data_IF_123420943721
#
_entry.id   IF_123420943721
#
_cell.length_a   1.000
_cell.length_b   1.000
_cell.length_c   1.000
_cell.angle_alpha   90.00
_cell.angle_beta   90.00
_cell.angle_gamma   90.00
#
_symmetry.space_group_name_H-M   'P 1'
#
loop_
_entity.id
_entity.type
_entity.pdbx_description
1 polymer ?
#
# COMPACT_ATOMS: atom_id res chain seq x y z
N UNK A 1 11.98 -64.17 5.93
CA UNK A 1 11.02 -62.76 6.58
C UNK A 1 10.22 -62.33 5.26
N UNK A 2 10.45 -62.89 4.43
CA UNK A 2 9.82 -61.86 2.77
C UNK A 2 8.86 -60.67 3.33
N UNK A 3 9.38 -59.44 2.98
CA UNK A 3 9.05 -58.17 3.08
C UNK A 3 8.11 -58.09 1.63
N UNK A 4 7.03 -57.95 2.32
CA UNK A 4 5.94 -57.98 1.36
C UNK A 4 5.84 -56.79 0.03
N UNK A 5 6.21 -56.91 -0.72
CA UNK A 5 6.33 -55.81 -1.76
C UNK A 5 5.32 -54.93 -2.08
N UNK A 6 3.56 -55.12 -1.23
CA UNK A 6 2.91 -54.43 -1.14
C UNK A 6 2.79 -53.00 -0.39
N UNK A 7 3.69 -52.66 -0.58
CA UNK A 7 3.94 -51.40 0.51
C UNK A 7 4.30 -50.43 0.00
N UNK A 8 4.73 -50.42 -1.44
CA UNK A 8 5.12 -49.45 -1.82
C UNK A 8 3.96 -48.48 -2.53
N UNK A 9 3.29 -47.32 -2.38
CA UNK A 9 2.52 -46.60 -2.24
C UNK A 9 2.72 -46.58 -3.30
N UNK A 10 2.30 -46.60 -4.63
CA UNK A 10 2.30 -46.09 -6.09
C UNK A 10 2.05 -44.57 -5.59
N UNK A 11 2.59 -44.31 -5.41
CA UNK A 11 2.25 -42.73 -5.65
C UNK A 11 1.02 -42.94 -7.12
N UNK A 12 -0.10 -42.15 -7.03
CA UNK A 12 -0.66 -41.62 -8.08
C UNK A 12 -0.18 -40.92 -9.40
N UNK A 13 0.23 -41.07 -10.82
CA UNK A 13 0.83 -40.11 -11.28
C UNK A 13 0.14 -39.04 -11.16
N UNK A 14 0.54 -38.16 -10.94
CA UNK A 14 -0.42 -36.88 -10.34
C UNK A 14 -0.27 -35.85 -11.36
N UNK A 15 -1.36 -35.62 -11.62
CA UNK A 15 -1.70 -35.52 -12.85
C UNK A 15 -1.68 -33.86 -12.81
N UNK A 16 -0.65 -33.58 -12.92
CA UNK A 16 -0.49 -31.68 -13.05
C UNK A 16 -1.00 -31.12 -14.10
N UNK A 17 -1.48 -30.07 -13.85
CA UNK A 17 -2.02 -29.15 -15.04
C UNK A 17 -1.09 -28.26 -15.47
N UNK A 18 0.14 -28.02 -14.68
CA UNK A 18 1.47 -27.20 -15.05
C UNK A 18 2.53 -28.22 -15.18
N UNK A 19 3.22 -28.94 -16.67
CA UNK A 19 4.18 -29.74 -16.63
C UNK A 19 5.65 -29.20 -16.08
N UNK A 20 5.76 -29.81 -15.23
CA UNK A 20 7.25 -29.34 -14.49
C UNK A 20 8.88 -28.41 -15.32
N UNK A 21 8.55 -28.68 -16.89
CA UNK A 21 9.44 -27.97 -17.50
C UNK A 21 9.19 -26.50 -17.44
N UNK A 22 7.54 -26.30 -17.94
CA UNK A 22 7.31 -25.08 -17.69
C UNK A 22 6.77 -24.30 -16.59
N UNK A 23 6.81 -24.89 -15.59
CA UNK A 23 6.60 -24.59 -14.27
C UNK A 23 8.16 -24.10 -13.94
N UNK A 24 9.57 -24.39 -13.85
CA UNK A 24 10.87 -24.29 -14.11
C UNK A 24 10.83 -22.91 -14.49
N UNK A 25 10.55 -23.00 -15.40
CA UNK A 25 10.67 -21.51 -16.45
C UNK A 25 9.84 -20.34 -15.69
N UNK A 26 8.34 -20.58 -16.15
CA UNK A 26 7.85 -19.57 -15.68
C UNK A 26 8.08 -19.44 -13.84
N UNK A 27 8.31 -20.17 -13.25
CA UNK A 27 8.46 -19.75 -11.80
C UNK A 27 10.09 -19.09 -11.61
N UNK A 28 11.05 -19.36 -12.31
CA UNK A 28 12.69 -18.89 -12.84
C UNK A 28 12.28 -17.03 -12.96
N UNK A 29 11.37 -16.88 -14.24
CA UNK A 29 10.83 -15.24 -14.56
C UNK A 29 10.00 -15.31 -13.67
N UNK A 30 9.05 -15.44 -12.92
CA UNK A 30 8.48 -14.88 -11.53
C UNK A 30 9.43 -14.31 -10.79
N UNK A 31 10.61 -15.40 -10.33
CA UNK A 31 11.58 -14.87 -9.13
C UNK A 31 12.51 -13.75 -9.74
N UNK A 32 13.08 -13.65 -11.05
CA UNK A 32 13.20 -12.62 -11.54
C UNK A 32 12.92 -11.47 -11.70
N UNK A 33 11.63 -11.46 -12.17
CA UNK A 33 10.77 -10.21 -11.46
C UNK A 33 10.26 -9.45 -10.51
N UNK A 34 10.41 -10.67 -9.50
CA UNK A 34 10.15 -9.90 -7.71
C UNK A 34 11.47 -9.41 -7.50
N UNK A 35 12.74 -9.88 -7.86
CA UNK A 35 14.21 -9.17 -7.70
C UNK A 35 14.06 -8.10 -8.53
N UNK A 36 13.72 -7.77 -9.58
CA UNK A 36 13.58 -6.36 -10.23
C UNK A 36 13.09 -5.29 -9.64
N UNK A 37 11.96 -5.68 -8.79
CA UNK A 37 11.10 -4.88 -8.09
C UNK A 37 11.73 -4.76 -6.32
N UNK A 38 11.41 -5.96 -5.89
CA UNK A 38 11.89 -5.91 -4.49
C UNK A 38 13.41 -5.35 -3.55
N UNK A 39 14.11 -5.43 -4.55
CA UNK A 39 15.38 -5.12 -4.26
C UNK A 39 16.08 -3.64 -3.99
N UNK A 40 15.12 -2.76 -5.11
CA UNK A 40 15.03 -1.15 -5.34
C UNK A 40 13.68 -1.08 -4.23
N UNK A 41 13.52 -2.04 -3.93
CA UNK A 41 12.02 -0.96 -2.64
C UNK A 41 12.83 -1.81 -1.42
N UNK A 42 13.74 -2.48 -1.08
CA UNK A 42 14.54 -2.19 0.26
C UNK A 42 15.21 -1.06 0.22
N UNK A 43 15.72 -0.51 -0.72
CA UNK A 43 16.61 1.16 -0.71
C UNK A 43 15.37 1.79 -0.83
N UNK A 44 14.38 1.79 -1.67
CA UNK A 44 13.67 3.25 -1.46
C UNK A 44 13.08 2.69 -0.11
N UNK A 45 12.50 2.48 0.60
CA UNK A 45 11.51 2.22 1.76
C UNK A 45 12.46 2.21 2.40
N UNK A 46 13.83 1.90 2.87
CA UNK A 46 15.22 2.51 3.57
C UNK A 46 15.16 4.33 3.89
N UNK A 47 15.14 4.88 2.90
CA UNK A 47 14.84 5.94 2.50
C UNK A 47 13.52 7.02 2.79
N UNK A 48 12.37 6.22 2.41
CA UNK A 48 10.84 6.35 3.35
C UNK A 48 10.91 6.58 4.97
N UNK A 49 11.27 5.26 5.56
CA UNK A 49 11.99 5.35 6.59
C UNK A 49 12.03 6.65 7.49
N UNK A 50 13.83 6.74 6.98
CA UNK A 50 14.60 7.84 7.44
C UNK A 50 13.69 9.39 7.24
N UNK A 51 13.09 9.30 6.10
CA UNK A 51 12.60 11.03 5.55
C UNK A 51 11.70 10.94 6.40
N UNK A 52 10.53 9.71 6.68
CA UNK A 52 8.91 10.11 7.42
C UNK A 52 9.52 10.36 9.10
N UNK A 53 10.90 9.75 9.26
CA UNK A 53 11.38 9.95 10.76
C UNK A 53 11.85 11.56 11.03
N UNK A 54 12.32 12.10 10.19
CA UNK A 54 12.89 13.40 10.03
C UNK A 54 11.88 14.41 9.67
N UNK A 55 10.89 13.89 9.20
CA UNK A 55 9.47 14.94 9.56
C UNK A 55 9.16 14.62 10.70
N UNK A 56 9.38 14.22 11.19
CA UNK A 56 8.98 14.13 13.09
C UNK A 56 7.50 13.90 13.24
N UNK A 57 7.31 12.60 12.80
CA UNK A 57 5.64 11.87 12.76
C UNK A 57 5.08 12.54 13.51
N UNK A 58 4.48 14.01 12.79
CA UNK A 58 3.37 15.16 13.79
C UNK A 58 2.40 14.46 13.26
N UNK A 59 1.57 13.85 12.48
CA UNK A 59 0.57 13.55 12.22
C UNK A 59 0.13 12.00 11.78
N UNK A 60 -0.89 11.79 12.21
CA UNK A 60 -1.89 10.79 11.78
C UNK A 60 -1.23 9.62 10.62
N UNK A 61 -1.32 10.68 9.16
CA UNK A 61 -0.85 10.11 7.70
C UNK A 61 0.82 9.93 8.03
N UNK A 62 1.71 10.01 8.50
CA UNK A 62 3.06 10.46 8.20
C UNK A 62 3.10 9.28 9.44
N UNK A 63 2.49 9.13 10.36
CA UNK A 63 2.17 7.94 11.03
C UNK A 63 2.49 6.69 10.17
N UNK A 64 1.29 6.44 9.66
CA UNK A 64 0.55 5.13 8.70
C UNK A 64 1.77 5.10 7.71
N UNK A 65 2.28 6.11 6.64
CA UNK A 65 3.22 6.06 5.74
C UNK A 65 4.54 5.03 6.48
N UNK A 66 4.72 6.00 7.70
CA UNK A 66 6.35 5.73 8.13
C UNK A 66 6.00 4.09 8.41
N UNK A 67 5.01 3.67 9.09
CA UNK A 67 4.51 1.96 9.51
C UNK A 67 4.51 1.12 8.26
N UNK A 68 3.46 1.99 7.47
CA UNK A 68 3.65 1.03 5.95
C UNK A 68 5.08 1.01 5.01
N UNK A 69 5.99 1.80 5.47
CA UNK A 69 6.95 1.54 4.81
C UNK A 69 7.87 0.74 5.48
N UNK A 70 8.36 0.43 6.94
CA UNK A 70 8.38 -0.33 7.94
C UNK A 70 8.22 -1.99 7.46
N UNK A 71 6.55 -2.10 7.13
CA UNK A 71 5.90 -3.23 6.48
C UNK A 71 6.25 -3.54 5.47
N UNK A 72 6.95 -2.83 4.21
CA UNK A 72 7.31 -2.76 2.94
C UNK A 72 8.66 -3.30 2.72
N UNK A 73 9.24 -2.65 3.49
CA UNK A 73 10.33 -2.86 4.01
C UNK A 73 10.98 -4.50 4.73
N UNK A 74 10.37 -4.69 5.71
CA UNK A 74 10.57 -6.17 5.94
C UNK A 74 10.09 -7.57 4.94
N UNK A 75 9.05 -7.00 4.50
CA UNK A 75 8.46 -8.10 3.60
C UNK A 75 9.20 -7.78 2.21
N UNK A 76 9.77 -6.39 2.13
CA UNK A 76 10.81 -6.58 0.76
C UNK A 76 12.12 -7.64 0.93
N UNK A 77 12.84 -7.65 1.89
CA UNK A 77 13.79 -8.68 2.59
C UNK A 77 13.29 -10.41 2.49
N UNK A 78 12.76 -10.43 2.73
CA UNK A 78 11.96 -11.82 3.40
C UNK A 78 11.84 -12.03 1.58
N UNK A 79 11.11 -11.50 0.92
CA UNK A 79 10.69 -11.59 -0.54
C UNK A 79 11.87 -12.00 -1.47
N UNK A 80 12.65 -10.64 -1.16
CA UNK A 80 14.20 -10.95 -2.18
C UNK A 80 14.58 -12.25 -1.62
N UNK A 81 14.97 -12.22 -0.22
CA UNK A 81 15.60 -13.80 0.09
C UNK A 81 15.26 -15.01 -0.50
N UNK A 82 13.23 -15.44 -0.33
CA UNK A 82 12.87 -16.24 -0.68
C UNK A 82 12.71 -16.15 -2.31
N UNK A 83 13.21 -15.88 -3.16
CA UNK A 83 13.66 -15.34 -4.61
C UNK A 83 14.79 -15.68 -5.26
N UNK A 84 15.71 -15.62 -4.23
CA UNK A 84 17.38 -15.65 -4.41
C UNK A 84 17.50 -16.93 -4.36
N UNK A 85 16.76 -17.73 -3.06
CA UNK A 85 17.27 -18.75 -3.08
C UNK A 85 16.64 -20.00 -4.15
N UNK A 86 15.46 -19.13 -4.69
CA UNK A 86 15.09 -20.16 -5.60
C UNK A 86 15.43 -19.88 -7.07
N UNK A 87 16.04 -18.66 -7.25
CA UNK A 87 17.07 -18.49 -8.50
C UNK A 87 18.38 -19.59 -8.11
N UNK A 88 18.95 -19.06 -7.19
CA UNK A 88 20.15 -19.64 -7.11
C UNK A 88 20.21 -21.33 -7.17
N UNK A 89 19.24 -22.11 -6.16
CA UNK A 89 18.53 -23.23 -6.33
C UNK A 89 18.53 -23.57 -8.62
N UNK A 90 17.48 -22.90 -8.91
CA UNK A 90 17.39 -23.11 -10.43
C UNK A 90 18.79 -23.11 -11.33
N UNK A 91 19.34 -22.30 -11.01
CA UNK A 91 20.60 -22.25 -11.15
C UNK A 91 22.03 -23.40 -11.13
N UNK A 92 21.83 -24.51 -10.12
CA UNK A 92 22.46 -25.65 -9.48
C UNK A 92 23.71 -24.66 -8.82
N UNK A 93 23.63 -24.02 -8.17
CA UNK A 93 24.79 -23.33 -7.01
C UNK A 93 24.85 -24.30 -6.50
N UNK A 94 26.24 -24.35 -5.77
CA UNK A 94 27.18 -25.46 -5.12
C UNK A 94 26.41 -25.09 -4.00
N UNK A 95 25.95 -26.51 -3.05
CA UNK A 95 25.02 -26.49 -1.74
C UNK A 95 23.94 -26.23 -2.33
N UNK A 96 22.98 -25.97 -3.26
CA UNK A 96 22.11 -25.84 -3.24
C UNK A 96 20.51 -26.58 -3.21
N UNK A 97 20.81 -28.10 -2.10
CA UNK A 97 19.57 -28.73 -1.90
C UNK A 97 19.07 -28.42 -0.83
N UNK A 98 19.70 -27.46 0.42
CA UNK A 98 18.40 -26.84 1.17
C UNK A 98 17.84 -25.55 0.80
N UNK A 99 18.34 -25.04 -0.76
CA UNK A 99 17.85 -24.24 -0.89
C UNK A 99 15.88 -23.58 -1.12
N UNK A 100 15.71 -24.67 -1.47
CA UNK A 100 14.32 -25.12 -1.42
C UNK A 100 13.09 -24.45 0.16
N UNK A 101 14.41 -25.06 0.93
CA UNK A 101 13.67 -24.72 2.35
C UNK A 101 14.06 -23.56 2.97
N UNK A 102 15.21 -22.87 2.80
CA UNK A 102 15.22 -21.72 2.81
C UNK A 102 14.31 -20.58 2.20
N UNK A 103 14.18 -20.73 1.30
CA UNK A 103 13.10 -19.99 0.01
C UNK A 103 11.55 -20.12 0.69
N UNK A 104 11.30 -20.90 1.41
CA UNK A 104 10.38 -21.47 1.98
C UNK A 104 9.69 -21.04 3.18
N UNK A 105 11.07 -21.12 4.01
CA UNK A 105 10.85 -20.32 5.47
C UNK A 105 10.73 -18.81 5.14
N UNK A 106 11.69 -18.52 4.58
CA UNK A 106 11.55 -17.02 4.31
C UNK A 106 10.03 -16.28 3.72
N UNK A 107 9.31 -17.26 3.02
CA UNK A 107 8.07 -17.25 2.53
C UNK A 107 7.15 -17.24 3.12
N UNK A 108 7.04 -18.10 4.76
CA UNK A 108 6.17 -17.79 5.63
C UNK A 108 6.46 -16.84 6.49
N UNK A 109 7.95 -16.22 6.79
CA UNK A 109 7.95 -15.44 7.54
C UNK A 109 7.34 -13.82 6.60
N UNK A 110 7.40 -14.01 5.24
CA UNK A 110 7.08 -12.96 4.68
C UNK A 110 4.96 -12.39 4.64
N UNK A 111 4.79 -13.22 5.28
CA UNK A 111 3.05 -13.21 5.69
C UNK A 111 2.38 -12.45 6.24
N UNK A 112 3.37 -11.87 7.37
CA UNK A 112 3.07 -11.44 8.59
C UNK A 112 3.22 -9.66 8.00
N UNK A 113 4.71 -9.00 7.48
CA UNK A 113 4.67 -8.15 7.52
C UNK A 113 3.80 -7.51 6.20
N UNK A 114 3.23 -8.44 5.23
CA UNK A 114 2.27 -8.47 3.82
C UNK A 114 0.72 -7.83 4.06
N UNK A 115 0.87 -8.87 5.70
CA UNK A 115 -0.50 -8.39 6.16
C UNK A 115 -0.70 -7.27 6.66
N UNK A 116 0.11 -7.11 7.60
CA UNK A 116 0.21 -5.49 8.00
C UNK A 116 0.38 -4.37 7.42
N UNK A 117 1.12 -4.29 6.34
CA UNK A 117 0.70 -3.14 5.00
C UNK A 117 -0.02 -3.51 4.48
N UNK A 118 -1.30 -4.83 4.32
CA UNK A 118 -2.49 -3.91 3.60
C UNK A 118 -3.49 -4.22 5.07
N UNK A 119 -3.79 -4.17 5.66
CA UNK A 119 -3.96 -3.73 7.09
C UNK A 119 -3.79 -2.15 7.31
N UNK A 120 -2.64 -1.89 6.93
CA UNK A 120 -2.51 -0.05 7.17
C UNK A 120 -2.97 0.71 6.37
N UNK A 121 -2.83 -0.29 4.82
CA UNK A 121 -3.28 0.60 3.66
C UNK A 121 -5.10 0.96 3.84
N UNK A 122 -5.46 -0.96 3.87
CA UNK A 122 -7.11 -0.04 4.69
C UNK A 122 -7.24 0.60 5.84
N UNK A 123 -6.60 1.00 6.86
CA UNK A 123 -6.88 1.67 7.74
C UNK A 123 -6.58 3.58 7.04
N UNK A 124 -5.39 3.55 6.07
CA UNK A 124 -5.39 5.02 5.23
C UNK A 124 -6.36 4.88 4.34
N UNK A 125 -7.10 4.20 3.86
CA UNK A 125 -8.21 4.07 2.80
C UNK A 125 -9.51 4.88 4.06
N UNK A 126 -9.68 4.02 5.30
CA UNK A 126 -10.90 4.16 5.94
C UNK A 126 -10.99 5.33 5.96
N UNK A 127 -9.72 6.22 6.77
CA UNK A 127 -9.61 7.63 7.33
C UNK A 127 -9.72 8.72 6.34
N UNK A 128 -9.41 8.23 4.47
CA UNK A 128 -9.19 9.39 3.70
C UNK A 128 -10.86 9.21 3.40
N UNK A 129 -11.50 8.03 3.38
CA UNK A 129 -13.02 7.95 2.99
C UNK A 129 -13.88 8.53 3.97
N UNK A 130 -13.61 8.31 5.13
CA UNK A 130 -14.68 9.18 5.83
C UNK A 130 -14.35 10.81 6.21
N UNK A 131 -13.01 11.07 5.69
CA UNK A 131 -12.46 12.70 5.49
C UNK A 131 -13.29 13.37 4.66
N UNK A 132 -13.56 12.56 3.57
CA UNK A 132 -14.57 13.05 2.24
C UNK A 132 -16.13 12.60 2.68
N UNK A 133 -16.69 11.85 3.00
CA UNK A 133 -17.97 11.35 3.20
C UNK A 133 -18.34 12.22 4.77
N UNK A 134 -17.71 11.82 5.69
CA UNK A 134 -18.01 12.97 7.11
C UNK A 134 -16.71 13.60 7.70
N UNK A 135 -16.50 14.72 7.25
CA UNK A 135 -15.63 16.02 7.47
C UNK A 135 -15.28 16.50 9.04
N UNK A 136 -16.77 15.82 9.88
CA UNK A 136 -16.47 17.18 11.17
C UNK A 136 -16.58 15.94 12.13
N UNK A 137 -16.79 14.56 11.84
CA UNK A 137 -16.05 13.09 12.65
C UNK A 137 -14.32 12.98 12.85
N UNK A 138 -14.38 13.00 11.37
CA UNK A 138 -12.67 12.95 10.85
C UNK A 138 -11.50 13.76 11.88
N UNK A 139 -11.94 15.04 11.87
CA UNK A 139 -11.02 15.81 12.47
C UNK A 139 -10.88 15.80 13.57
N UNK A 140 -11.42 14.64 14.75
CA UNK A 140 -11.24 14.55 16.56
C UNK A 140 -10.76 13.16 16.12
N UNK A 141 -11.32 12.22 15.38
CA UNK A 141 -11.43 10.94 15.72
C UNK A 141 -9.89 10.32 14.80
N UNK A 142 -9.52 10.82 14.08
CA UNK A 142 -7.52 10.31 13.35
C UNK A 142 -6.78 11.38 14.19
N UNK A 143 -6.88 11.13 15.10
CA UNK A 143 -4.88 11.61 16.02
C UNK A 143 -3.84 11.08 15.82
N UNK A 144 -2.79 11.72 15.86
CA UNK A 144 -1.41 10.78 15.77
C UNK A 144 -1.42 9.64 16.86
N UNK A 145 -1.95 9.75 18.08
CA UNK A 145 -1.24 8.75 19.17
C UNK A 145 -2.62 7.80 18.99
N UNK A 146 -3.89 8.10 18.62
CA UNK A 146 -5.02 7.20 18.20
C UNK A 146 -4.55 5.93 17.40
N UNK A 147 -3.72 6.63 16.24
CA UNK A 147 -3.28 5.78 14.85
C UNK A 147 -2.07 5.11 15.63
N UNK A 148 -1.15 5.68 16.30
CA UNK A 148 -0.07 4.62 16.54
C UNK A 148 -1.10 3.56 17.72
N UNK A 149 -1.92 3.23 18.26
CA UNK A 149 -2.52 2.56 18.63
C UNK A 149 -3.63 1.89 18.08
N UNK A 150 -4.18 2.03 16.90
CA UNK A 150 -4.74 1.37 16.11
C UNK A 150 -3.60 -0.01 15.43
N UNK A 151 -2.87 1.02 15.18
CA UNK A 151 -1.35 0.02 13.96
C UNK A 151 -0.42 -1.10 15.27
N UNK A 152 -0.89 -0.49 16.65
CA UNK A 152 -0.35 -1.58 17.34
C UNK A 152 -1.30 -2.76 17.80
N UNK A 153 -2.52 -1.89 17.91
CA UNK A 153 -3.22 -3.36 18.12
C UNK A 153 -3.60 -4.60 17.16
N UNK A 154 -3.66 -3.54 15.63
CA UNK A 154 -3.62 -4.29 14.45
C UNK A 154 -2.36 -5.61 14.46
N UNK A 155 -1.23 -4.89 14.79
CA UNK A 155 0.38 -5.40 14.72
C UNK A 155 -0.27 -7.04 15.74
N UNK A 156 -0.78 -6.55 16.80
CA UNK A 156 -0.98 -7.96 18.08
C UNK A 156 -1.63 -9.09 17.37
N UNK A 157 -2.83 -8.44 17.01
CA UNK A 157 -3.82 -9.55 16.00
C UNK A 157 -3.15 -10.40 15.13
N UNK A 158 -3.07 -9.50 14.60
CA UNK A 158 -2.47 -10.26 13.25
C UNK A 158 -1.33 -11.23 13.25
N UNK A 159 -0.22 -10.72 14.48
CA UNK A 159 1.12 -11.50 15.01
C UNK A 159 0.20 -12.82 15.89
N UNK A 160 -0.90 -12.53 16.16
CA UNK A 160 -0.93 -13.52 17.58
C UNK A 160 -1.34 -14.68 16.19
N UNK A 161 -2.29 -14.15 15.61
CA UNK A 161 -2.93 -15.16 14.16
C UNK A 161 -2.46 -15.51 13.36
N UNK A 162 -0.81 -15.34 13.25
CA UNK A 162 0.11 -15.96 12.31
C UNK A 162 1.27 -16.89 13.40
N UNK A 163 1.09 -16.49 14.53
CA UNK A 163 1.73 -17.28 15.75
C UNK A 163 1.77 -18.78 15.48
N UNK A 164 0.64 -19.42 15.24
CA UNK A 164 0.49 -20.97 15.15
C UNK A 164 0.83 -21.64 14.08
N UNK A 165 0.62 -20.60 12.67
CA UNK A 165 1.08 -20.85 11.42
C UNK A 165 2.32 -21.09 11.40
N UNK A 166 3.19 -20.18 12.18
CA UNK A 166 4.94 -20.23 12.08
C UNK A 166 5.31 -21.09 13.39
N UNK A 167 4.53 -21.95 13.93
CA UNK A 167 4.80 -23.27 15.07
C UNK A 167 4.29 -24.13 14.28
N UNK A 168 3.78 -24.53 13.12
CA UNK A 168 3.06 -25.38 12.59
C UNK A 168 4.05 -26.27 11.50
N UNK A 169 5.44 -25.55 11.04
CA UNK A 169 6.29 -25.80 10.39
C UNK A 169 7.28 -26.10 11.30
N UNK A 170 8.24 -27.34 11.14
CA UNK A 170 9.89 -27.53 11.41
C UNK A 170 10.94 -27.77 10.36
N UNK A 171 12.06 -27.11 10.45
CA UNK A 171 12.74 -27.77 9.82
C UNK A 171 13.67 -29.22 10.58
N UNK A 172 13.39 -30.08 9.89
CA UNK A 172 14.45 -31.27 9.96
C UNK A 172 15.48 -32.02 8.98
N UNK A 173 16.40 -32.54 9.70
CA UNK A 173 17.45 -33.29 8.72
C UNK A 173 17.52 -35.07 8.33
N UNK A 174 17.48 -35.07 7.08
CA UNK A 174 16.95 -36.77 6.39
C UNK A 174 18.23 -37.07 5.52
N UNK A 175 18.25 -38.05 5.68
CA UNK A 175 19.41 -38.72 5.19
C UNK A 175 18.81 -38.48 3.38
N UNK A 176 19.47 -37.91 2.61
CA UNK A 176 19.51 -37.75 1.04
C UNK A 176 19.04 -39.27 0.44
N UNK A 177 18.13 -39.81 0.09
CA UNK A 177 17.60 -40.86 -0.32
C UNK A 177 18.84 -41.12 -1.40
N UNK A 178 19.13 -40.47 -2.40
CA UNK A 178 19.95 -40.62 -3.62
C UNK A 178 21.85 -40.99 -3.38
N UNK A 179 22.41 -40.68 -2.06
CA UNK A 179 23.87 -40.45 -1.41
C UNK A 179 23.90 -41.44 -0.65
N UNK A 180 23.08 -41.60 0.31
CA UNK A 180 22.82 -42.21 1.54
C UNK A 180 23.85 -41.26 2.75
N UNK A 181 25.09 -40.59 2.30
CA UNK A 181 26.13 -39.75 3.10
C UNK A 181 25.95 -38.13 3.44
N UNK A 182 25.11 -37.56 2.75
CA UNK A 182 24.60 -36.27 3.16
C UNK A 182 23.66 -35.90 3.47
N UNK A 183 23.05 -35.37 4.34
CA UNK A 183 21.77 -34.85 4.80
C UNK A 183 21.14 -33.84 4.16
N UNK A 184 19.89 -33.59 4.06
CA UNK A 184 19.30 -32.83 3.22
C UNK A 184 17.72 -32.20 4.25
N UNK A 185 18.23 -30.81 4.12
CA UNK A 185 16.95 -30.33 4.91
C UNK A 185 15.13 -30.17 4.48
N UNK A 186 14.94 -30.88 5.24
CA UNK A 186 12.71 -30.64 4.77
C UNK A 186 12.03 -30.06 6.00
N UNK A 187 11.24 -29.96 5.05
CA UNK A 187 10.29 -29.06 6.12
C UNK A 187 9.08 -30.24 6.60
N UNK A 188 8.86 -30.47 7.82
CA UNK A 188 7.68 -30.86 8.46
C UNK A 188 6.87 -30.50 9.11
N UNK A 189 5.39 -30.56 8.63
CA UNK A 189 3.94 -30.00 8.95
C UNK A 189 4.01 -31.02 10.34
N UNK A 190 3.42 -30.37 11.79
CA UNK A 190 2.91 -30.81 12.68
C UNK A 190 1.56 -30.43 12.44
N UNK A 191 0.95 -31.86 12.32
CA UNK A 191 -0.42 -32.25 12.35
C UNK A 191 -1.53 -31.86 13.28
N UNK A 192 -0.88 -31.49 14.77
CA UNK A 192 -1.52 -30.80 15.99
C UNK A 192 -1.60 -29.14 15.80
N UNK A 193 -0.89 -28.59 14.94
CA UNK A 193 -1.23 -27.42 14.73
C UNK A 193 -2.43 -27.31 13.17
N UNK A 194 -2.62 -28.43 12.87
CA UNK A 194 -3.71 -28.86 11.61
C UNK A 194 -4.81 -27.24 11.59
N UNK A 195 -5.52 -27.29 12.63
CA UNK A 195 -6.87 -26.28 13.23
C UNK A 195 -6.47 -25.15 12.67
N UNK A 196 -5.42 -24.61 13.77
CA UNK A 196 -5.17 -23.55 13.70
C UNK A 196 -4.70 -22.78 12.57
N UNK A 197 -3.65 -23.63 11.32
CA UNK A 197 -3.03 -23.02 10.44
C UNK A 197 -4.22 -23.10 9.22
N UNK A 198 -5.17 -23.79 10.12
CA UNK A 198 -6.26 -23.88 8.52
C UNK A 198 -7.96 -21.81 9.22
N UNK A 199 -7.58 -22.33 10.08
CA UNK A 199 -7.90 -21.10 10.66
C UNK A 199 -7.45 -19.66 10.31
N UNK A 200 -6.13 -19.53 10.38
CA UNK A 200 -5.39 -18.30 10.12
C UNK A 200 -5.67 -18.54 8.05
N UNK A 201 -5.65 -19.49 7.80
CA UNK A 201 -5.55 -19.75 6.31
C UNK A 201 -7.00 -18.69 5.59
N UNK A 202 -7.98 -19.62 6.22
CA UNK A 202 -9.38 -19.09 6.33
C UNK A 202 -9.96 -17.78 6.68
N UNK A 203 -9.26 -17.37 7.91
CA UNK A 203 -9.70 -16.07 8.68
C UNK A 203 -8.82 -14.57 8.38
N UNK A 204 -7.35 -14.85 7.87
CA UNK A 204 -6.74 -13.98 7.43
C UNK A 204 -6.48 -13.77 5.94
N UNK A 205 -5.80 -14.98 5.74
CA UNK A 205 -5.78 -15.13 4.28
C UNK A 205 -6.57 -15.20 2.99
N UNK A 206 -7.56 -15.62 3.92
CA UNK A 206 -9.13 -15.40 2.76
C UNK A 206 -10.03 -14.39 3.22
N UNK A 207 -10.82 -14.58 3.92
CA UNK A 207 -11.66 -13.50 4.69
C UNK A 207 -11.17 -11.74 5.06
N UNK A 208 -10.13 -12.17 5.66
CA UNK A 208 -10.08 -11.07 6.07
C UNK A 208 -9.18 -10.06 4.38
N UNK A 209 -8.79 -11.06 3.48
CA UNK A 209 -8.32 -10.07 2.67
C UNK A 209 -9.50 -10.08 1.44
N UNK A 210 -10.48 -10.25 1.51
CA UNK A 210 -11.52 -9.72 1.05
C UNK A 210 -12.66 -8.09 1.84
N UNK A 211 -12.28 -8.42 2.46
CA UNK A 211 -12.82 -7.53 4.08
C UNK A 211 -11.83 -6.29 3.22
N UNK A 212 -10.41 -6.29 2.97
CA UNK A 212 -9.61 -4.88 3.29
C UNK A 212 -9.70 -4.71 1.81
N UNK A 213 -10.15 -5.61 0.73
CA UNK A 213 -10.47 -5.36 -0.35
C UNK A 213 -11.47 -4.56 -1.16
N UNK A 214 -12.79 -4.80 -0.38
CA UNK A 214 -13.81 -4.22 -0.66
C UNK A 214 -14.43 -2.85 0.45
N UNK A 215 -13.80 -2.40 1.34
CA UNK A 215 -13.49 -1.90 2.23
C UNK A 215 -12.58 -0.55 1.35
N UNK A 216 -11.66 -0.77 1.00
CA UNK A 216 -10.20 -0.33 0.37
C UNK A 216 -10.90 0.17 -0.89
N UNK A 217 -11.79 -0.42 -1.55
CA UNK A 217 -12.31 -0.11 -3.18
C UNK A 217 -13.66 0.61 -2.82
N UNK A 218 -14.84 0.41 -1.95
CA UNK A 218 -15.39 1.15 -1.49
C UNK A 218 -14.77 3.00 -1.22
N UNK A 219 -14.01 2.88 -0.35
CA UNK A 219 -13.12 3.69 0.18
C UNK A 219 -12.40 4.72 -1.20
N UNK A 220 -12.48 4.08 -2.15
CA UNK A 220 -11.69 4.70 -3.38
C UNK A 220 -12.47 5.16 -4.00
N UNK A 221 -13.31 5.07 -4.01
CA UNK A 221 -14.79 5.22 -5.15
C UNK A 221 -15.31 6.45 -4.53
N UNK A 222 -15.81 6.54 -2.78
CA UNK A 222 -15.90 7.49 -2.50
C UNK A 222 -15.18 8.66 -2.06
N UNK A 223 -13.73 8.22 -2.25
CA UNK A 223 -12.64 10.00 -2.49
C UNK A 223 -12.65 10.22 -3.40
N UNK A 224 -12.95 9.53 -4.81
CA UNK A 224 -12.71 9.72 -6.08
C UNK A 224 -14.00 10.73 -6.55
N UNK A 225 -15.26 10.24 -5.64
CA UNK A 225 -16.74 11.25 -6.35
C UNK A 225 -16.68 12.21 -5.40
N UNK A 226 -15.83 11.95 -3.89
CA UNK A 226 -15.94 13.32 -3.30
C UNK A 226 -14.96 14.77 -3.88
N UNK A 227 -14.02 14.16 -4.02
CA UNK A 227 -12.62 14.93 -4.89
C UNK A 227 -13.73 15.13 -6.31
N UNK A 228 -14.08 14.70 -7.31
CA UNK A 228 -14.67 15.78 -8.24
C UNK A 228 -15.84 16.47 -7.83
N UNK A 229 -16.62 16.04 -7.00
CA UNK A 229 -17.57 17.53 -6.65
C UNK A 229 -17.04 18.57 -6.09
N UNK A 230 -15.86 18.69 -5.12
CA UNK A 230 -14.96 19.42 -4.60
C UNK A 230 -14.25 20.37 -5.49
N UNK A 231 -13.71 19.63 -6.51
CA UNK A 231 -13.37 20.51 -8.10
C UNK A 231 -14.15 20.97 -8.66
N UNK A 232 -15.29 20.54 -8.61
CA UNK A 232 -16.91 21.71 -9.98
C UNK A 232 -16.76 22.86 -8.75
N UNK A 233 -17.28 22.31 -7.49
CA UNK A 233 -17.50 23.24 -6.52
C UNK A 233 -16.70 25.11 -6.88
N UNK A 234 -15.18 24.44 -6.87
CA UNK A 234 -14.02 25.36 -6.88
C UNK A 234 -14.19 26.72 -8.25
N UNK A 235 -14.56 25.25 -9.17
CA UNK A 235 -14.46 26.19 -10.60
C UNK A 235 -15.34 26.90 -10.38
N UNK A 236 -16.90 26.75 -10.11
CA UNK A 236 -18.38 27.83 -10.19
C UNK A 236 -17.82 28.75 -8.81
N UNK A 237 -17.46 28.51 -8.49
CA UNK A 237 -16.41 29.72 -7.34
C UNK A 237 -15.79 30.58 -7.60
N UNK A 238 -14.64 30.32 -8.27
CA UNK A 238 -13.45 31.15 -8.92
C UNK A 238 -14.25 31.86 -10.19
N UNK A 239 -14.90 31.07 -11.53
CA UNK A 239 -15.60 32.10 -12.58
C UNK A 239 -16.63 33.01 -11.80
N UNK A 240 -17.84 33.37 -10.82
CA UNK A 240 -18.02 33.54 -9.48
C UNK A 240 -17.69 34.70 -9.53
N UNK A 241 -15.92 35.09 -8.64
CA UNK A 241 -15.05 36.35 -8.03
C UNK A 241 -14.43 36.84 -9.60
N UNK A 242 -14.55 35.88 -10.49
CA UNK A 242 -13.65 37.12 -11.39
C UNK A 242 -14.66 37.44 -12.42
N UNK A 243 -16.38 37.40 -12.67
CA UNK A 243 -17.35 38.19 -12.58
C UNK A 243 -17.82 39.31 -11.64
N UNK A 244 -17.34 39.33 -10.24
CA UNK A 244 -17.81 40.16 -9.72
C UNK A 244 -16.58 41.20 -9.97
N UNK A 245 -15.53 40.73 -10.12
CA UNK A 245 -14.12 42.22 -10.09
C UNK A 245 -14.50 42.56 -11.99
N UNK A 246 -14.76 41.76 -12.57
CA UNK A 246 -15.38 42.64 -13.63
C UNK A 246 -16.60 43.43 -13.66
N UNK A 247 -17.44 43.58 -12.87
CA UNK A 247 -18.55 44.20 -12.32
C UNK A 247 -18.07 45.52 -11.65
N UNK A 248 -17.68 45.31 -11.13
CA UNK A 248 -16.90 46.42 -10.43
C UNK A 248 -15.82 47.53 -10.92
N UNK A 249 -15.35 46.77 -11.83
CA UNK A 249 -14.45 47.68 -12.67
C UNK A 249 -14.94 48.44 -13.63
N UNK A 250 -16.51 47.95 -14.04
CA UNK A 250 -17.03 48.58 -14.96
C UNK A 250 -18.29 49.45 -14.22
N UNK A 251 -18.12 49.42 -13.22
CA UNK A 251 -18.99 50.50 -12.21
C UNK A 251 -18.05 51.07 -12.44
N UNK A 252 -17.14 51.21 -11.72
CA UNK A 252 -16.03 52.12 -11.44
C UNK A 252 -15.47 52.96 -12.59
N UNK A 253 -15.15 52.21 -13.77
CA UNK A 253 -15.25 53.26 -15.45
C UNK A 253 -16.61 53.90 -16.04
N UNK A 254 -17.71 53.29 -15.22
CA UNK A 254 -19.09 54.66 -15.88
C UNK A 254 -19.13 55.59 -15.20
N UNK A 255 -18.48 56.02 -13.60
CA UNK A 255 -18.73 57.08 -12.86
C UNK A 255 -17.92 58.10 -13.30
N UNK A 256 -16.73 57.86 -14.35
CA UNK A 256 -15.64 59.04 -14.65
C UNK A 256 -16.16 60.18 -16.29
N UNK A 257 -17.71 60.08 -16.75
CA UNK A 257 -18.08 61.31 -17.68
C UNK A 257 -19.18 61.44 -17.31
N UNK A 258 -19.48 62.58 -16.05
CA UNK A 258 -19.97 63.66 -16.57
C UNK A 258 -19.98 64.38 -15.32
N UNK A 259 -19.54 65.99 -15.58
CA UNK A 259 -19.68 67.44 -15.15
C UNK A 259 -20.77 67.58 -14.68
N UNK A 260 -21.10 68.30 -13.68
CA UNK A 260 -22.17 69.39 -12.96
C UNK A 260 -23.15 69.55 -12.75
N UNK A 261 -23.28 70.03 -11.24
CA UNK A 261 -24.61 70.50 -10.58
C UNK A 261 -25.27 70.04 -9.56
N UNK A 262 -25.25 70.32 -8.57
CA UNK A 262 -26.26 70.26 -7.32
C UNK A 262 -27.44 69.34 -7.13
N UNK A 263 -27.43 68.76 -5.91
CA UNK A 263 -28.07 69.37 -4.91
C UNK A 263 -27.95 68.14 -3.75
N UNK A 264 -28.45 68.72 -2.38
CA UNK A 264 -28.57 68.08 -1.18
C UNK A 264 -29.91 66.89 -1.48
N UNK A 265 -29.65 65.41 -0.50
CA UNK A 265 -30.12 65.04 0.31
C UNK A 265 -29.69 64.12 1.59
N UNK A 266 -29.89 64.39 2.54
CA UNK A 266 -29.54 63.54 3.95
C UNK A 266 -29.45 62.76 3.78
N UNK A 267 -27.87 62.42 4.57
CA UNK A 267 -27.20 61.43 5.08
C UNK A 267 -28.16 60.55 5.85
N UNK A 268 -28.73 59.73 5.99
CA UNK A 268 -29.20 58.55 7.04
C UNK A 268 -27.27 57.98 7.62
N UNK A 269 -26.42 57.77 8.23
CA UNK A 269 -25.56 56.56 8.50
C UNK A 269 -26.44 55.43 9.35
N UNK A 270 -26.67 54.42 8.51
CA UNK A 270 -27.40 52.98 9.02
C UNK A 270 -25.53 52.46 8.98
N UNK A 271 -24.99 52.21 9.91
CA UNK A 271 -23.55 51.46 10.38
C UNK A 271 -24.26 49.84 9.81
N UNK A 272 -23.38 49.77 8.52
CA UNK A 272 -22.99 48.40 8.70
C UNK A 272 -21.74 48.57 8.45
N UNK A 273 -21.21 47.70 9.61
CA UNK A 273 -19.52 47.68 10.11
C UNK A 273 -19.09 46.61 9.23
N UNK A 274 -18.49 47.32 7.58
CA UNK A 274 -17.56 46.68 6.88
C UNK A 274 -16.22 46.06 7.39
N UNK A 275 -16.77 44.21 7.58
CA UNK A 275 -15.97 43.51 8.45
C UNK A 275 -14.57 43.49 7.26
N UNK A 276 -13.33 43.29 7.55
CA UNK A 276 -12.07 42.81 6.80
C UNK A 276 -12.23 41.03 6.35
N UNK A 277 -12.89 41.17 4.79
CA UNK A 277 -13.02 39.54 4.86
C UNK A 277 -11.89 39.29 4.08
N UNK A 278 -10.87 40.16 3.16
CA UNK A 278 -10.06 39.61 2.34
C UNK A 278 -8.85 38.60 3.04
N UNK A 279 -8.46 38.85 3.58
CA UNK A 279 -7.34 37.93 4.91
C UNK A 279 -7.74 36.63 5.21
N UNK A 280 -8.94 36.81 5.63
CA UNK A 280 -9.93 35.42 6.03
C UNK A 280 -9.77 34.61 5.25
N UNK A 281 -10.41 34.76 3.90
CA UNK A 281 -10.98 33.68 2.66
C UNK A 281 -9.53 33.69 2.17
N UNK A 282 -8.33 34.22 1.71
CA UNK A 282 -7.20 33.77 1.65
C UNK A 282 -6.43 32.84 2.36
N UNK A 283 -6.30 32.69 3.96
CA UNK A 283 -6.21 31.78 5.08
C UNK A 283 -6.89 30.23 4.84
N UNK A 284 -8.29 30.85 4.88
CA UNK A 284 -9.18 29.43 4.36
C UNK A 284 -8.71 28.94 3.39
N UNK A 285 -8.81 29.27 2.14
CA UNK A 285 -8.41 28.64 1.07
C UNK A 285 -7.28 27.95 0.94
N UNK A 286 -6.28 28.36 1.17
CA UNK A 286 -5.07 27.96 1.62
C UNK A 286 -4.95 26.73 2.43
N UNK A 287 -5.64 26.26 3.19
CA UNK A 287 -6.42 25.45 4.33
C UNK A 287 -6.34 24.42 3.43
N UNK A 288 -7.59 24.65 2.65
CA UNK A 288 -8.40 23.48 2.11
C UNK A 288 -7.50 22.97 0.76
N UNK A 289 -6.76 23.86 0.69
CA UNK A 289 -5.59 23.04 -0.73
C UNK A 289 -3.98 22.22 -0.50
N UNK A 290 -3.91 22.53 1.24
CA UNK A 290 -2.92 21.64 1.79
C UNK A 290 -3.52 20.38 2.19
N UNK A 291 -4.69 20.50 2.49
CA UNK A 291 -5.71 19.21 3.17
C UNK A 291 -6.35 18.40 1.67
N UNK A 292 -6.53 18.87 0.78
CA UNK A 292 -6.68 18.30 -0.55
C UNK A 292 -5.65 17.45 -0.97
N UNK A 293 -4.51 17.94 -0.98
CA UNK A 293 -3.02 17.73 -1.58
C UNK A 293 -2.62 16.03 -0.73
N UNK A 294 -3.16 16.20 0.92
CA UNK A 294 -3.00 15.28 1.69
C UNK A 294 -3.95 13.78 1.19
N UNK A 295 -5.08 14.25 0.60
CA UNK A 295 -6.03 13.35 0.20
C UNK A 295 -5.19 12.98 -0.81
N UNK A 296 -4.86 13.14 -1.86
CA UNK A 296 -4.45 12.90 -2.84
C UNK A 296 -3.13 11.89 -2.90
N UNK A 297 -2.46 12.41 -2.49
CA UNK A 297 -1.28 11.23 -2.23
C UNK A 297 -2.10 9.72 -1.04
N UNK A 298 -2.78 9.54 -0.09
CA UNK A 298 -3.45 8.67 0.13
C UNK A 298 -4.39 7.65 -0.85
N UNK A 299 -4.89 8.79 -1.46
CA UNK A 299 -5.65 8.22 -2.13
C UNK A 299 -5.24 7.64 -3.41
N UNK A 300 -3.66 7.71 -4.03
CA UNK A 300 -3.32 7.36 -4.85
C UNK A 300 -2.39 6.05 -4.49
N UNK A 301 -2.03 5.90 -3.09
CA UNK A 301 -1.99 4.89 -2.37
C UNK A 301 -2.48 3.73 -2.91
N UNK A 302 -3.47 3.59 -2.49
CA UNK A 302 -5.09 3.25 -1.54
C UNK A 302 -5.14 2.78 -2.80
N UNK A 303 -5.30 3.64 -4.26
CA UNK A 303 -5.62 3.16 -5.61
C UNK A 303 -4.53 2.31 -6.60
N UNK A 304 -3.29 2.15 -5.78
CA UNK A 304 -2.22 1.22 -6.54
C UNK A 304 -2.66 0.20 -5.77
N UNK A 305 -2.59 0.10 -4.49
CA UNK A 305 -2.87 -1.14 -4.08
C UNK A 305 -4.00 -1.90 -4.60
N UNK A 306 -5.53 -1.34 -4.73
CA UNK A 306 -6.21 -1.84 -5.42
C UNK A 306 -5.88 -2.47 -6.52
N UNK A 307 -5.57 -2.07 -7.12
CA UNK A 307 -4.95 -2.30 -8.85
C UNK A 307 -4.15 -3.70 -8.70
N UNK A 308 -2.92 -3.48 -7.74
CA UNK A 308 -2.04 -4.84 -6.94
C UNK A 308 -2.49 -5.97 -6.87
N UNK A 309 -3.73 -5.56 -5.80
CA UNK A 309 -4.66 -6.78 -4.78
C UNK A 309 -5.44 -7.58 -6.08
N UNK A 310 -6.21 -6.77 -6.94
CA UNK A 310 -6.62 -7.30 -7.85
C UNK A 310 -7.15 -8.53 -8.46
N UNK A 311 -5.78 -8.88 -8.85
CA UNK A 311 -5.41 -10.52 -9.17
C UNK A 311 -5.69 -11.01 -8.00
N UNK A 312 -5.28 -10.86 -7.13
CA UNK A 312 -5.30 -11.89 -5.52
C UNK A 312 -6.62 -12.44 -5.49
N UNK A 313 -7.82 -11.60 -5.96
CA UNK A 313 -9.29 -11.66 -5.63
C UNK A 313 -9.38 -13.43 -6.02
N UNK A 314 -9.49 -13.25 -7.31
CA UNK A 314 -10.01 -14.52 -7.82
C UNK A 314 -9.05 -15.88 -7.91
N UNK A 315 -7.70 -15.70 -7.50
CA UNK A 315 -6.95 -16.77 -6.92
C UNK A 315 -7.02 -17.18 -5.64
N UNK A 316 -7.88 -16.74 -4.72
CA UNK A 316 -8.48 -16.96 -3.29
C UNK A 316 -9.53 -17.08 -3.34
N UNK A 317 -10.31 -16.93 -4.12
CA UNK A 317 -11.88 -17.84 -4.73
C UNK A 317 -11.56 -19.34 -4.82
N UNK A 318 -10.09 -19.34 -6.03
CA UNK A 318 -9.93 -20.32 -6.64
C UNK A 318 -9.86 -21.33 -5.49
N UNK A 319 -9.11 -20.79 -4.52
CA UNK A 319 -8.57 -21.68 -3.77
C UNK A 319 -9.69 -22.83 -2.96
N UNK A 320 -10.86 -21.65 -2.38
CA UNK A 320 -11.42 -22.61 -1.81
C UNK A 320 -12.52 -23.33 -2.72
N UNK A 321 -12.29 -23.22 -3.77
CA UNK A 321 -13.37 -23.89 -4.44
C UNK A 321 -13.10 -25.50 -4.94
N UNK A 322 -11.51 -25.60 -5.27
CA UNK A 322 -10.54 -26.41 -5.69
C UNK A 322 -9.49 -26.58 -4.73
N UNK A 323 -9.91 -27.40 -3.71
CA UNK A 323 -9.27 -28.44 -2.84
C UNK A 323 -7.57 -28.98 -3.50
N UNK A 324 -7.68 -29.15 -4.47
CA UNK A 324 -6.69 -29.34 -5.12
C UNK A 324 -5.72 -28.31 -5.26
N UNK A 325 -5.94 -27.21 -5.53
CA UNK A 325 -5.26 -26.07 -5.48
C UNK A 325 -4.74 -25.57 -4.06
N UNK A 326 -3.57 -26.46 -3.53
CA UNK A 326 -2.96 -26.41 -2.29
C UNK A 326 -2.00 -26.75 -2.47
N UNK A 327 -0.73 -26.63 -1.37
CA UNK A 327 0.38 -26.58 -0.98
C UNK A 327 0.67 -28.55 -1.22
N UNK A 328 1.38 -29.12 -1.70
CA UNK A 328 1.22 -30.57 -1.98
C UNK A 328 0.61 -31.29 -2.81
N UNK A 329 -0.96 -30.55 -3.29
CA UNK A 329 -1.58 -31.28 -3.72
C UNK A 329 -1.75 -31.04 -5.46
N UNK A 330 -2.38 -31.53 -6.32
CA UNK A 330 -2.15 -32.24 -7.41
C UNK A 330 -1.92 -30.32 -8.43
N UNK A 331 -2.54 -29.65 -8.10
CA UNK A 331 -2.43 -28.34 -9.14
C UNK A 331 -0.97 -27.88 -8.07
N UNK A 332 -0.29 -27.60 -7.52
CA UNK A 332 0.97 -27.21 -6.55
C UNK A 332 2.06 -26.42 -7.43
N UNK A 333 1.80 -27.29 -8.76
CA UNK A 333 2.62 -26.12 -9.72
C UNK A 333 1.87 -25.09 -10.37
N UNK A 334 0.65 -24.96 -10.67
CA UNK A 334 0.28 -24.03 -10.92
C UNK A 334 -0.25 -22.86 -9.81
N UNK A 335 -0.12 -23.28 -8.47
CA UNK A 335 -0.43 -23.11 -7.54
C UNK A 335 0.92 -21.58 -7.47
N UNK A 336 2.18 -22.21 -7.12
CA UNK A 336 3.10 -21.73 -7.07
C UNK A 336 3.30 -20.55 -8.24
N UNK A 337 3.02 -21.35 -9.54
CA UNK A 337 3.22 -20.09 -10.76
C UNK A 337 2.31 -18.57 -10.28
N UNK A 338 1.24 -19.06 -9.86
CA UNK A 338 -0.02 -17.46 -9.82
C UNK A 338 0.12 -16.98 -8.76
N UNK A 339 1.06 -17.63 -6.94
CA UNK A 339 0.94 -17.08 -5.98
C UNK A 339 2.65 -16.17 -6.55
N UNK A 340 3.56 -16.82 -7.35
CA UNK A 340 4.49 -15.91 -7.74
C UNK A 340 4.50 -14.96 -8.41
N UNK A 341 3.63 -14.85 -9.52
CA UNK A 341 2.81 -13.07 -10.15
C UNK A 341 2.37 -12.46 -9.16
N UNK A 342 1.49 -12.91 -8.13
CA UNK A 342 1.00 -12.29 -7.03
C UNK A 342 1.92 -11.43 -6.57
N UNK A 343 2.97 -12.49 -6.27
CA UNK A 343 4.12 -11.20 -4.93
C UNK A 343 5.05 -10.52 -5.83
N UNK A 344 5.29 -11.01 -7.72
CA UNK A 344 5.15 -10.07 -8.19
C UNK A 344 4.87 -8.22 -8.17
N UNK A 345 3.66 -8.88 -7.70
CA UNK A 345 2.51 -7.22 -7.88
C UNK A 345 2.47 -6.98 -6.65
N UNK A 346 2.85 -7.06 -5.49
CA UNK A 346 2.89 -7.33 -4.80
C UNK A 346 4.64 -5.91 -3.99
N UNK A 347 5.71 -7.01 -4.66
CA UNK A 347 6.88 -6.08 -4.78
C UNK A 347 6.71 -4.66 -5.68
N UNK A 348 5.87 -4.46 -6.71
CA UNK A 348 5.44 -3.43 -7.21
C UNK A 348 4.65 -2.28 -6.52
N UNK A 349 4.04 -2.63 -5.87
CA UNK A 349 3.14 -2.33 -5.01
C UNK A 349 4.20 -1.29 -4.15
N UNK A 350 4.88 -2.28 -3.62
CA UNK A 350 5.93 -1.74 -2.51
C UNK A 350 6.76 -0.81 -3.27
N UNK A 351 7.23 -0.82 -4.17
CA UNK A 351 8.34 0.02 -4.99
C UNK A 351 7.67 1.38 -5.33
N UNK A 352 6.55 1.09 -5.79
CA UNK A 352 5.63 2.49 -6.49
C UNK A 352 5.56 3.34 -5.04
N UNK A 353 5.77 3.27 -4.20
CA UNK A 353 5.38 4.23 -2.74
C UNK A 353 6.37 5.25 -2.74
N UNK A 354 7.53 5.03 -2.84
CA UNK A 354 8.56 5.94 -3.07
C UNK A 354 8.31 6.78 -3.76
N UNK A 355 7.99 6.82 -5.19
CA UNK A 355 7.73 7.55 -6.31
C UNK A 355 6.16 8.47 -5.96
N UNK A 356 5.14 8.16 -5.18
CA UNK A 356 4.08 8.51 -4.97
C UNK A 356 4.25 9.53 -4.21
N UNK A 357 5.18 9.37 -2.55
CA UNK A 357 5.26 9.98 -1.83
C UNK A 357 6.39 11.56 -2.64
N UNK A 358 7.51 11.04 -3.23
CA UNK A 358 7.94 12.74 -4.08
C UNK A 358 7.20 13.22 -4.71
N UNK A 359 6.18 12.72 -5.52
CA UNK A 359 5.22 13.13 -6.24
C UNK A 359 4.04 14.37 -5.54
N UNK A 360 3.45 13.64 -4.41
CA UNK A 360 2.03 13.86 -4.00
C UNK A 360 2.74 14.22 -2.61
N UNK A 361 3.69 13.97 -1.67
CA UNK A 361 3.74 14.30 -0.33
C UNK A 361 4.66 15.55 -0.79
N UNK A 362 4.42 17.01 -0.18
CA UNK A 362 4.98 17.84 -0.21
C UNK A 362 6.03 17.66 0.85
N UNK A 363 5.42 17.72 2.11
CA UNK A 363 6.41 17.23 3.47
C UNK A 363 7.84 16.52 3.05
N UNK A 364 7.46 15.80 2.33
CA UNK A 364 8.68 13.88 2.22
C UNK A 364 9.48 14.71 1.40
N UNK A 365 8.86 15.32 0.23
CA UNK A 365 9.71 16.00 -0.95
C UNK A 365 10.70 16.97 -0.67
N UNK A 366 10.30 18.28 -0.10
CA UNK A 366 10.81 19.33 0.54
C UNK A 366 12.29 18.71 1.93
N UNK A 367 11.85 17.54 2.73
CA UNK A 367 12.55 17.04 3.76
C UNK A 367 13.75 15.75 2.61
N UNK A 368 13.29 15.13 2.00
CA UNK A 368 13.97 14.85 0.60
C UNK A 368 15.21 15.20 0.13
N UNK A 369 14.57 16.86 -0.36
CA UNK A 369 15.70 17.58 -1.31
C UNK A 369 16.56 18.33 -0.19
N UNK A 370 16.11 18.38 1.15
CA UNK A 370 16.98 18.90 2.17
C UNK A 370 17.76 18.15 2.39
N UNK A 371 17.67 16.52 2.52
CA UNK A 371 18.62 15.60 3.19
C UNK A 371 19.66 15.48 1.84
N UNK A 372 18.96 15.34 0.76
CA UNK A 372 20.24 14.80 -0.48
C UNK A 372 20.61 16.27 -1.08
N UNK A 373 20.56 17.56 -0.52
CA UNK A 373 21.32 18.24 -0.95
C UNK A 373 20.78 18.80 -2.50
N UNK A 374 19.61 18.55 -3.24
CA UNK A 374 18.78 18.55 -4.47
C UNK A 374 18.33 20.06 -4.47
N UNK A 375 19.08 21.02 -4.70
CA UNK A 375 18.68 22.02 -5.37
C UNK A 375 17.22 22.25 -5.96
N UNK A 376 16.85 21.68 -7.28
CA UNK A 376 15.81 21.22 -8.07
C UNK A 376 14.39 21.05 -6.49
N UNK A 377 14.60 20.71 -5.78
CA UNK A 377 13.21 20.40 -4.72
C UNK A 377 12.98 21.22 -3.62
N UNK A 378 14.18 22.14 -3.39
CA UNK A 378 14.07 23.08 -2.59
C UNK A 378 13.16 24.24 -3.25
N UNK A 379 13.70 24.84 -4.37
CA UNK A 379 12.81 26.03 -5.28
C UNK A 379 11.46 25.63 -6.06
N UNK A 380 10.51 24.41 -5.79
CA UNK A 380 9.63 23.73 -5.78
C UNK A 380 8.08 24.35 -5.67
N UNK A 381 8.30 25.39 -4.66
CA UNK A 381 7.79 25.87 -3.57
C UNK A 381 7.84 27.84 -3.90
N UNK A 382 8.89 27.96 -4.45
CA UNK A 382 9.19 28.91 -4.70
C UNK A 382 8.61 29.22 -6.28
N UNK A 383 8.48 28.83 -7.23
CA UNK A 383 8.22 28.80 -8.81
C UNK A 383 6.88 28.97 -8.60
N UNK A 384 5.60 28.54 -7.55
CA UNK A 384 4.42 28.03 -7.79
C UNK A 384 4.18 29.62 -7.18
N UNK A 385 4.74 30.69 -6.54
CA UNK A 385 4.40 32.11 -6.17
C UNK A 385 5.04 33.21 -7.35
N UNK A 386 5.78 32.66 -8.60
CA UNK A 386 6.53 33.58 -9.44
C UNK A 386 5.55 33.30 -10.77
N UNK A 387 4.88 32.40 -10.81
CA UNK A 387 3.87 32.71 -12.51
C UNK A 387 2.83 33.33 -12.64
N UNK A 388 3.09 34.56 -11.63
CA UNK A 388 1.39 35.68 -11.70
C UNK A 388 2.60 36.78 -11.22
N UNK A 389 3.16 37.49 -12.32
CA UNK A 389 3.19 38.60 -13.47
C UNK A 389 2.52 38.57 -14.24
#
# INVERSE_FOLDING_TARGET
MEMNDSSILKIPLRRQIVADELFAYVNALSCFTILIFSIPSIFFNAINIAIFFKIGVSDSITVCFLYLALCDFCSMILTTLSASFQVLYVLGATSSKNFPIYSFNAALFYGLPLSLAAATTTYIAVQRGLCVAWPFLTRHAFTRNRSLIVLIVISIILFVCWLPRAAAYRNVYMPDPAMNSSQILIVQFLGTWSPADSFYLISVRIALVFVQYMVMSVCAVAIAVGMRSSMKLKSATTTSFDNRSNSQNSENAAVKENGSVSMEVKNVNTDLKSAPKRGSDKKIQQKVTKEMQVIKQAFVVVLVYVICTTPTIPTVIYRLVEPKFQVGADYSNLMYVVFGLLNATEAVNAFINFFIYLNFNSKFRNCFGTVFNLRYFINSETATGVFKK
#
